data_IF_036452038180
#
_entry.id   IF_036452038180
#
_cell.length_a   1.000
_cell.length_b   1.000
_cell.length_c   1.000
_cell.angle_alpha   90.00
_cell.angle_beta   90.00
_cell.angle_gamma   90.00
#
_symmetry.space_group_name_H-M   'P 1'
#
loop_
_entity.id
_entity.type
_entity.pdbx_description
1 polymer ?
#
# COMPACT_ATOMS: atom_id res chain seq x y z
N UNK A 1 -3.43 54.96 45.42
CA UNK A 1 -2.30 55.02 44.47
C UNK A 1 -2.88 54.12 43.46
N UNK A 2 -3.32 55.24 42.13
CA UNK A 2 -2.47 55.25 40.55
C UNK A 2 -1.85 53.98 40.63
N UNK A 3 -1.98 53.20 39.06
CA UNK A 3 -2.78 54.49 38.03
C UNK A 3 -3.00 52.93 37.03
N UNK A 4 -4.19 52.94 36.14
CA UNK A 4 -4.64 54.28 34.97
C UNK A 4 -4.49 53.96 33.59
N UNK A 5 -5.59 53.35 33.32
CA UNK A 5 -6.00 52.93 31.64
C UNK A 5 -6.01 54.47 30.67
N UNK A 6 -5.07 53.88 29.95
CA UNK A 6 -4.94 54.86 28.69
C UNK A 6 -5.77 54.34 27.71
N UNK A 7 -7.23 54.56 26.96
CA UNK A 7 -7.37 54.54 25.59
C UNK A 7 -6.69 55.34 24.45
N UNK A 8 -6.20 54.93 23.98
CA UNK A 8 -6.28 55.46 22.48
C UNK A 8 -5.93 55.06 20.90
N UNK A 9 -7.35 55.71 20.31
CA UNK A 9 -7.79 55.44 19.11
C UNK A 9 -7.16 55.86 17.77
N UNK A 10 -6.05 55.08 17.08
CA UNK A 10 -5.91 55.56 15.45
C UNK A 10 -6.26 54.96 14.73
N UNK A 11 -7.54 55.12 13.63
CA UNK A 11 -7.25 54.72 12.06
C UNK A 11 -7.06 53.98 11.60
N UNK A 12 -8.47 53.27 10.78
CA UNK A 12 -8.74 52.36 9.61
C UNK A 12 -7.43 53.17 8.72
N UNK A 13 -6.65 52.27 7.94
CA UNK A 13 -6.54 52.48 6.51
C UNK A 13 -6.24 50.97 5.45
N UNK A 14 -6.99 50.94 4.62
CA UNK A 14 -7.07 49.68 4.07
C UNK A 14 -5.64 49.48 3.57
N UNK A 15 -5.06 47.77 3.56
CA UNK A 15 -4.10 47.48 2.59
C UNK A 15 -4.81 46.36 1.89
N UNK A 16 -4.93 46.78 0.46
CA UNK A 16 -5.61 46.25 -0.56
C UNK A 16 -4.10 45.38 -0.73
N UNK A 17 -4.53 43.57 -1.22
CA UNK A 17 -3.61 42.93 -1.77
C UNK A 17 -3.29 43.00 -3.29
N UNK A 18 -1.92 43.38 -3.63
CA UNK A 18 -2.06 43.25 -5.28
C UNK A 18 0.06 42.27 -5.10
N UNK A 19 -0.01 41.14 -5.80
CA UNK A 19 0.78 40.61 -6.62
C UNK A 19 2.51 40.90 -6.27
N UNK A 20 3.36 39.55 -6.44
CA UNK A 20 4.24 40.03 -6.82
C UNK A 20 4.49 38.54 -7.24
N UNK A 21 4.07 38.63 -8.70
CA UNK A 21 5.19 37.88 -9.97
C UNK A 21 6.47 38.75 -10.06
N UNK A 22 7.60 37.96 -9.62
CA UNK A 22 8.36 38.39 -10.15
C UNK A 22 9.33 38.30 -11.52
N UNK A 23 8.60 39.35 -12.36
CA UNK A 23 9.44 39.59 -13.78
C UNK A 23 10.76 40.11 -13.48
N UNK A 24 11.65 39.14 -13.53
CA UNK A 24 13.48 39.77 -13.66
C UNK A 24 13.46 39.98 -15.07
N UNK A 25 12.80 41.36 -15.38
CA UNK A 25 13.35 42.28 -16.26
C UNK A 25 14.88 42.83 -16.29
N UNK A 26 16.04 42.07 -16.72
CA UNK A 26 17.03 42.77 -17.09
C UNK A 26 17.49 44.18 -17.73
N UNK A 27 16.64 45.22 -17.10
CA UNK A 27 16.95 46.66 -17.58
C UNK A 27 17.95 47.40 -17.33
N UNK A 28 19.08 47.14 -17.97
CA UNK A 28 20.19 48.50 -17.71
C UNK A 28 19.56 49.71 -18.07
N UNK A 29 20.24 50.75 -17.05
CA UNK A 29 19.90 51.93 -17.44
C UNK A 29 20.96 52.02 -18.86
N UNK A 30 20.91 52.06 -19.50
CA UNK A 30 20.93 53.13 -20.99
C UNK A 30 21.45 54.31 -20.93
N UNK A 31 22.66 55.36 -20.79
CA UNK A 31 23.13 56.46 -20.20
C UNK A 31 22.58 57.33 -21.57
N UNK A 32 21.51 58.35 -21.31
CA UNK A 32 20.42 59.01 -22.52
C UNK A 32 21.47 60.23 -23.06
N UNK A 33 22.96 60.01 -22.19
CA UNK A 33 23.85 61.28 -23.28
C UNK A 33 24.67 60.64 -24.35
N UNK A 34 24.23 59.45 -24.69
CA UNK A 34 25.39 59.00 -25.88
C UNK A 34 24.22 59.22 -27.22
N UNK A 35 23.59 59.39 -27.22
CA UNK A 35 22.54 59.57 -28.20
C UNK A 35 22.36 60.98 -29.11
N UNK A 36 23.74 61.03 -29.93
CA UNK A 36 23.79 62.16 -30.96
C UNK A 36 25.32 62.39 -30.83
N UNK A 37 26.06 62.12 -31.52
CA UNK A 37 27.22 62.37 -32.46
C UNK A 37 27.03 61.50 -33.81
N UNK A 38 26.59 62.63 -35.00
CA UNK A 38 26.67 62.39 -36.07
C UNK A 38 28.48 62.34 -36.00
N UNK A 39 29.06 61.48 -37.31
CA UNK A 39 30.03 61.36 -37.11
C UNK A 39 30.63 62.84 -38.23
N UNK A 40 31.21 63.89 -37.68
CA UNK A 40 31.81 64.80 -38.85
C UNK A 40 32.88 64.22 -39.69
N UNK A 41 32.86 64.34 -40.74
CA UNK A 41 34.10 64.42 -41.50
C UNK A 41 34.71 64.80 -41.36
N UNK A 42 36.16 64.34 -40.86
CA UNK A 42 37.69 65.34 -41.10
C UNK A 42 38.68 63.69 -40.55
N UNK A 43 39.38 63.75 -42.08
CA UNK A 43 40.70 63.61 -42.02
C UNK A 43 41.60 62.19 -41.97
N UNK A 44 41.62 61.20 -42.86
CA UNK A 44 42.62 60.75 -43.04
C UNK A 44 42.64 58.90 -43.24
N UNK A 45 41.20 58.38 -43.12
CA UNK A 45 41.00 56.62 -43.34
C UNK A 45 39.94 56.56 -44.21
N UNK A 46 40.49 56.61 -45.75
CA UNK A 46 39.06 55.92 -46.74
C UNK A 46 38.66 54.78 -46.81
N UNK A 47 38.48 54.23 -45.21
CA UNK A 47 37.81 52.82 -45.23
C UNK A 47 37.07 52.77 -43.78
N UNK A 48 36.24 51.88 -44.42
CA UNK A 48 35.47 51.14 -43.73
C UNK A 48 35.72 50.58 -42.45
N UNK A 49 35.68 50.76 -41.05
CA UNK A 49 35.67 49.80 -40.26
C UNK A 49 34.82 48.83 -39.43
N UNK A 50 34.89 47.24 -39.71
CA UNK A 50 34.13 46.57 -39.06
C UNK A 50 34.50 45.70 -38.01
N UNK A 51 33.79 45.91 -36.64
CA UNK A 51 34.12 45.54 -35.57
C UNK A 51 32.58 45.04 -34.48
N UNK A 52 32.72 44.22 -33.42
CA UNK A 52 31.76 43.86 -32.94
C UNK A 52 31.14 45.56 -32.06
N UNK A 53 30.38 45.31 -31.32
CA UNK A 53 29.35 46.59 -31.06
C UNK A 53 30.46 46.58 -29.30
N UNK A 54 30.40 44.89 -28.94
CA UNK A 54 31.14 44.20 -27.64
C UNK A 54 32.01 43.14 -27.84
N UNK A 55 32.68 42.63 -26.82
CA UNK A 55 34.18 41.85 -26.71
C UNK A 55 32.80 40.56 -25.95
N UNK A 56 31.87 41.03 -25.27
CA UNK A 56 31.64 39.56 -24.50
C UNK A 56 29.46 40.09 -24.31
N UNK A 57 29.18 38.86 -24.35
CA UNK A 57 28.02 38.35 -24.56
C UNK A 57 27.25 37.55 -23.98
N UNK A 58 26.47 37.47 -23.11
CA UNK A 58 26.06 36.67 -22.26
C UNK A 58 24.58 36.04 -22.34
N UNK A 59 24.14 34.95 -22.67
CA UNK A 59 22.83 34.41 -22.68
C UNK A 59 21.83 33.03 -21.65
N UNK A 60 20.70 33.37 -21.86
CA UNK A 60 20.51 32.34 -21.03
C UNK A 60 20.60 31.02 -21.97
N UNK A 61 20.58 30.18 -22.02
CA UNK A 61 20.30 28.79 -22.80
C UNK A 61 19.41 28.31 -23.23
N UNK A 62 17.69 28.45 -22.36
CA UNK A 62 16.61 28.69 -22.64
C UNK A 62 16.07 30.02 -23.52
N UNK A 63 17.33 31.23 -23.96
CA UNK A 63 16.82 31.91 -25.29
C UNK A 63 16.56 31.76 -26.33
N UNK A 64 17.72 30.65 -26.85
CA UNK A 64 17.73 29.60 -28.43
C UNK A 64 18.58 30.88 -29.35
N UNK A 65 18.93 31.62 -28.77
CA UNK A 65 19.83 32.77 -29.84
C UNK A 65 20.47 33.76 -29.20
N UNK A 66 21.79 34.04 -29.32
CA UNK A 66 22.34 35.01 -29.08
C UNK A 66 22.63 36.06 -29.82
N UNK A 67 22.36 37.47 -29.96
CA UNK A 67 21.61 38.40 -31.10
C UNK A 67 23.70 38.90 -30.75
N UNK A 68 24.39 38.64 -31.48
CA UNK A 68 25.50 39.45 -32.11
C UNK A 68 25.34 40.70 -32.88
N UNK A 69 26.41 41.70 -32.52
CA UNK A 69 25.58 43.03 -33.21
C UNK A 69 27.09 43.19 -33.70
N UNK A 70 27.45 43.86 -35.29
CA UNK A 70 28.41 44.28 -35.42
C UNK A 70 28.33 45.56 -36.17
N UNK A 71 29.58 46.40 -35.82
CA UNK A 71 28.80 48.00 -36.00
C UNK A 71 30.29 48.54 -37.27
N UNK A 72 29.26 49.27 -37.74
CA UNK A 72 30.77 50.09 -38.88
C UNK A 72 30.69 51.40 -38.93
N UNK A 73 32.03 51.08 -38.38
CA UNK A 73 32.43 52.73 -38.55
C UNK A 73 33.18 53.19 -39.59
N UNK A 74 33.44 54.59 -39.46
CA UNK A 74 33.88 55.28 -41.04
C UNK A 74 33.10 55.23 -41.98
N UNK A 75 33.64 55.08 -43.23
CA UNK A 75 33.22 55.20 -44.22
C UNK A 75 32.02 54.08 -44.29
N UNK A 76 30.40 54.46 -44.59
CA UNK A 76 28.97 53.56 -44.76
C UNK A 76 28.82 53.81 -46.17
N UNK A 77 29.69 54.60 -47.23
CA UNK A 77 28.77 54.68 -48.63
C UNK A 77 28.87 53.44 -49.15
N UNK A 78 29.78 52.28 -49.04
CA UNK A 78 30.28 51.06 -50.00
C UNK A 78 29.65 50.28 -49.34
N UNK A 79 29.85 49.17 -49.68
CA UNK A 79 29.22 47.44 -49.67
C UNK A 79 30.43 46.89 -48.93
N UNK A 80 30.10 46.46 -47.37
CA UNK A 80 31.33 45.96 -46.81
C UNK A 80 30.89 44.33 -46.24
N UNK A 81 31.55 43.62 -46.75
CA UNK A 81 31.42 42.14 -46.44
C UNK A 81 32.73 41.60 -45.61
N UNK A 82 32.22 40.80 -44.42
CA UNK A 82 32.95 40.12 -43.37
C UNK A 82 32.21 38.93 -43.15
N UNK A 83 33.51 37.69 -42.46
CA UNK A 83 33.02 36.52 -42.23
C UNK A 83 33.07 36.79 -40.41
N UNK A 84 32.32 35.61 -40.26
CA UNK A 84 31.76 35.23 -38.99
C UNK A 84 32.18 33.42 -38.30
N UNK A 85 33.19 33.48 -37.84
CA UNK A 85 33.19 31.98 -37.57
C UNK A 85 33.10 31.75 -36.36
N UNK A 86 32.80 30.72 -35.99
CA UNK A 86 32.12 30.25 -34.07
C UNK A 86 33.54 29.28 -34.32
N UNK A 87 34.01 29.40 -32.97
CA UNK A 87 35.05 28.42 -32.81
C UNK A 87 34.69 28.14 -31.35
N UNK A 88 35.09 26.70 -30.80
CA UNK A 88 34.08 26.10 -29.49
C UNK A 88 35.12 26.73 -28.41
N UNK A 89 34.83 26.68 -27.23
CA UNK A 89 35.44 26.83 -25.81
C UNK A 89 35.60 25.97 -24.80
N UNK A 90 34.42 25.93 -23.84
CA UNK A 90 34.04 25.04 -23.11
C UNK A 90 32.89 24.21 -23.40
N UNK A 91 31.83 25.89 -24.76
CA UNK A 91 30.84 24.99 -25.31
C UNK A 91 31.13 24.45 -26.68
N UNK A 92 30.26 23.52 -27.11
CA UNK A 92 31.02 22.53 -28.16
C UNK A 92 29.62 22.56 -28.97
N UNK A 93 30.34 22.62 -30.44
CA UNK A 93 29.64 22.50 -31.62
C UNK A 93 28.23 21.46 -31.47
N UNK A 94 27.12 21.49 -32.32
CA UNK A 94 26.43 20.79 -31.64
C UNK A 94 25.99 19.93 -30.46
N UNK A 95 26.13 20.74 -29.61
CA UNK A 95 25.46 20.02 -28.25
C UNK A 95 25.11 21.56 -27.66
N UNK A 96 26.09 22.69 -27.44
CA UNK A 96 25.28 24.07 -26.56
C UNK A 96 24.94 24.91 -27.74
N UNK A 97 25.75 24.72 -28.79
CA UNK A 97 25.21 25.61 -29.89
C UNK A 97 25.55 25.31 -31.79
N UNK A 98 24.61 25.58 -32.66
CA UNK A 98 24.91 25.72 -33.66
C UNK A 98 26.22 26.52 -34.47
N UNK A 99 26.69 26.13 -35.44
CA UNK A 99 27.92 26.66 -35.58
C UNK A 99 27.32 27.77 -37.02
N UNK A 100 28.23 28.82 -36.17
CA UNK A 100 28.41 29.90 -37.38
C UNK A 100 29.76 29.87 -38.43
N UNK A 101 29.29 29.43 -39.58
CA UNK A 101 30.93 30.02 -40.04
C UNK A 101 30.21 30.72 -41.75
N UNK A 102 29.68 31.66 -41.63
CA UNK A 102 29.01 32.49 -43.00
C UNK A 102 29.80 33.66 -43.13
N UNK A 103 29.45 34.01 -44.67
CA UNK A 103 30.10 35.44 -44.80
C UNK A 103 28.48 36.31 -44.83
N UNK A 104 28.62 37.71 -44.42
CA UNK A 104 27.95 38.27 -44.13
C UNK A 104 28.35 40.11 -45.15
N UNK A 105 27.25 40.82 -45.63
CA UNK A 105 27.32 42.13 -46.46
C UNK A 105 26.60 43.50 -45.44
N UNK A 106 27.25 44.41 -44.94
CA UNK A 106 26.70 45.50 -44.59
C UNK A 106 26.70 46.32 -46.13
N UNK A 107 25.42 46.50 -46.37
CA UNK A 107 24.51 47.43 -47.35
C UNK A 107 25.13 48.69 -46.99
N UNK A 108 25.13 49.70 -48.30
CA UNK A 108 25.14 50.97 -48.20
C UNK A 108 24.41 51.72 -47.49
N UNK A 109 25.10 52.70 -46.13
CA UNK A 109 24.15 53.49 -45.22
C UNK A 109 23.64 52.59 -43.70
N UNK A 110 24.21 51.39 -44.05
CA UNK A 110 24.51 50.08 -42.69
C UNK A 110 25.45 50.43 -42.30
N UNK A 111 24.98 50.90 -40.69
CA UNK A 111 25.46 51.06 -39.90
C UNK A 111 26.22 49.95 -38.51
N UNK A 112 25.12 49.12 -38.78
CA UNK A 112 24.64 48.26 -37.37
C UNK A 112 24.26 47.07 -38.20
N UNK A 113 24.27 45.57 -37.83
CA UNK A 113 24.12 44.31 -38.66
C UNK A 113 23.88 43.89 -37.38
N UNK A 114 22.94 42.89 -37.20
CA UNK A 114 22.41 42.04 -35.85
C UNK A 114 22.43 40.58 -36.94
N UNK A 115 22.95 39.56 -35.82
CA UNK A 115 23.58 38.07 -36.12
C UNK A 115 23.37 37.48 -35.04
N UNK A 116 22.31 36.39 -35.42
CA UNK A 116 21.82 35.26 -34.48
C UNK A 116 23.03 34.06 -34.80
N UNK A 117 23.26 33.64 -33.49
CA UNK A 117 23.98 32.35 -32.95
C UNK A 117 22.63 31.47 -32.44
N UNK A 118 22.07 30.17 -32.89
CA UNK A 118 21.49 29.49 -32.28
C UNK A 118 21.78 28.91 -30.98
N UNK A 119 21.44 28.86 -30.32
CA UNK A 119 22.08 28.05 -28.46
C UNK A 119 20.67 27.09 -28.59
N UNK A 120 21.50 26.05 -28.33
CA UNK A 120 21.29 24.63 -28.06
C UNK A 120 19.85 24.81 -26.58
N UNK A 121 19.08 24.41 -26.32
CA UNK A 121 18.73 24.56 -25.51
C UNK A 121 18.20 23.07 -24.79
N UNK A 122 18.69 22.09 -23.80
CA UNK A 122 17.72 21.17 -23.24
C UNK A 122 17.60 20.90 -21.77
N UNK A 123 17.52 20.15 -20.76
CA UNK A 123 17.28 20.36 -19.74
C UNK A 123 17.82 19.62 -18.68
N UNK A 124 19.60 19.05 -19.29
CA UNK A 124 20.22 19.05 -18.44
C UNK A 124 21.10 19.80 -17.60
N UNK A 125 21.53 20.06 -16.42
CA UNK A 125 22.29 20.96 -15.88
C UNK A 125 23.60 20.50 -16.45
N UNK A 126 23.98 22.13 -16.49
CA UNK A 126 25.40 22.00 -17.28
C UNK A 126 26.31 23.42 -16.17
N UNK A 127 27.35 23.38 -16.36
CA UNK A 127 28.08 24.93 -15.97
C UNK A 127 27.98 25.68 -16.45
N UNK A 128 27.99 27.17 -16.17
CA UNK A 128 27.98 28.30 -17.68
C UNK A 128 29.06 27.65 -18.09
N UNK A 129 29.18 27.54 -19.75
CA UNK A 129 29.64 27.53 -20.87
C UNK A 129 30.20 28.86 -21.63
N UNK A 130 31.23 28.48 -22.75
CA UNK A 130 31.61 29.78 -23.45
C UNK A 130 32.05 29.11 -24.46
N UNK A 131 31.66 29.64 -25.67
CA UNK A 131 32.81 30.14 -26.95
C UNK A 131 33.10 31.11 -27.68
N UNK A 132 33.58 31.62 -28.72
CA UNK A 132 34.10 32.71 -29.69
C UNK A 132 33.60 32.78 -30.73
N UNK A 133 33.06 33.65 -30.93
CA UNK A 133 33.05 34.31 -32.65
C UNK A 133 33.83 35.28 -33.00
N UNK A 134 34.44 34.07 -34.30
CA UNK A 134 36.41 35.70 -34.83
C UNK A 134 35.67 36.09 -36.03
N UNK A 135 35.49 37.72 -35.99
CA UNK A 135 35.55 38.34 -36.86
C UNK A 135 36.60 38.25 -38.05
N UNK A 136 36.03 37.91 -39.20
CA UNK A 136 37.04 37.81 -40.17
C UNK A 136 37.23 39.07 -41.44
N UNK A 137 37.80 38.90 -42.42
CA UNK A 137 37.70 39.66 -43.69
C UNK A 137 37.54 38.53 -45.07
N UNK A 138 36.64 38.03 -45.99
CA UNK A 138 36.83 37.18 -46.75
C UNK A 138 38.57 37.22 -47.67
N UNK A 139 38.92 36.24 -48.24
CA UNK A 139 39.94 36.66 -48.81
C UNK A 139 39.94 37.00 -50.56
N UNK A 140 39.80 38.20 -50.93
CA UNK A 140 39.82 38.69 -51.91
C UNK A 140 40.87 39.76 -51.81
N UNK A 141 41.45 40.43 -52.94
CA UNK A 141 41.68 41.55 -53.57
C UNK A 141 42.89 42.67 -52.65
N UNK A 142 43.98 42.96 -53.58
CA UNK A 142 44.56 43.91 -52.35
C UNK A 142 44.20 45.19 -52.86
N UNK A 143 44.24 46.22 -51.62
CA UNK A 143 43.11 47.42 -51.74
C UNK A 143 41.84 47.74 -51.15
N UNK A 144 41.52 46.79 -50.19
CA UNK A 144 40.10 46.60 -49.32
C UNK A 144 39.21 48.04 -49.31
N UNK A 145 38.59 48.75 -49.21
CA UNK A 145 37.93 49.66 -48.78
C UNK A 145 37.29 49.48 -47.07
N UNK A 146 37.03 48.17 -46.63
CA UNK A 146 36.67 47.49 -45.34
C UNK A 146 38.16 47.13 -44.95
N UNK A 147 38.69 47.52 -43.30
CA UNK A 147 39.66 47.03 -41.95
C UNK A 147 38.70 46.83 -41.07
N UNK A 148 39.46 45.55 -40.58
CA UNK A 148 38.78 45.18 -39.27
C UNK A 148 39.51 46.12 -37.80
N UNK A 149 38.60 46.32 -37.17
CA UNK A 149 38.53 47.19 -35.91
C UNK A 149 39.22 46.69 -34.65
N UNK A 150 39.23 47.10 -34.06
CA UNK A 150 40.21 46.53 -32.28
C UNK A 150 39.46 45.22 -31.96
N UNK A 151 37.63 45.04 -31.84
CA UNK A 151 37.04 44.15 -31.36
C UNK A 151 36.66 43.04 -32.46
N UNK A 152 37.25 41.97 -32.93
CA UNK A 152 37.35 40.90 -33.80
C UNK A 152 37.18 39.62 -32.99
N UNK A 153 37.42 39.48 -32.05
CA UNK A 153 36.89 38.49 -31.69
C UNK A 153 35.40 38.65 -30.31
N UNK A 154 34.52 37.89 -30.34
CA UNK A 154 34.15 38.47 -29.33
C UNK A 154 33.46 36.58 -28.31
N UNK A 155 33.75 36.73 -27.06
CA UNK A 155 33.28 35.65 -26.23
C UNK A 155 31.83 35.39 -25.66
N UNK A 156 30.82 34.69 -26.45
CA UNK A 156 29.56 34.57 -25.59
C UNK A 156 29.74 33.18 -24.38
N UNK A 157 28.95 33.73 -23.30
CA UNK A 157 28.72 33.17 -22.39
C UNK A 157 27.02 32.45 -22.38
N UNK A 158 27.29 31.13 -22.12
CA UNK A 158 25.99 30.51 -22.11
C UNK A 158 25.81 30.48 -20.92
N UNK A 159 24.77 30.48 -19.96
CA UNK A 159 24.49 30.86 -18.70
C UNK A 159 23.23 29.72 -18.71
N UNK A 160 23.60 28.60 -17.68
CA UNK A 160 22.50 27.02 -17.48
C UNK A 160 21.05 27.87 -16.73
N UNK A 161 20.50 27.83 -17.33
CA UNK A 161 19.00 28.22 -16.66
C UNK A 161 18.27 26.40 -15.91
N UNK A 162 18.70 25.89 -15.94
CA UNK A 162 18.42 24.31 -15.27
C UNK A 162 18.38 24.58 -13.67
N UNK A 163 17.45 23.78 -12.92
CA UNK A 163 17.25 23.40 -12.11
C UNK A 163 16.94 21.76 -11.78
N UNK A 164 18.52 20.96 -11.19
CA UNK A 164 18.19 19.63 -11.06
C UNK A 164 16.96 19.24 -9.81
N UNK A 165 17.08 20.17 -8.76
CA UNK A 165 16.62 20.44 -8.03
C UNK A 165 17.02 19.72 -6.69
N UNK A 166 16.27 19.62 -5.45
CA UNK A 166 16.95 19.13 -3.78
C UNK A 166 15.79 18.32 -3.60
N UNK A 167 16.79 16.86 -3.38
CA UNK A 167 16.40 15.88 -2.67
C UNK A 167 16.16 15.48 -1.00
N UNK A 168 15.09 14.84 -0.69
CA UNK A 168 14.90 14.93 0.73
C UNK A 168 14.22 13.48 0.99
N UNK A 169 13.90 12.56 2.28
CA UNK A 169 12.82 11.48 2.77
C UNK A 169 11.87 12.74 2.64
N UNK A 170 10.44 11.88 2.37
CA UNK A 170 9.41 12.61 2.71
C UNK A 170 9.32 12.30 4.16
N UNK A 171 9.97 11.37 5.46
CA UNK A 171 9.30 11.24 6.44
C UNK A 171 10.71 10.59 6.75
N UNK A 172 11.66 11.39 8.45
CA UNK A 172 12.55 10.78 8.54
C UNK A 172 12.17 9.40 9.61
N UNK A 173 11.53 8.95 9.65
CA UNK A 173 10.98 7.71 10.17
C UNK A 173 10.08 7.32 9.95
N UNK A 174 10.27 6.23 9.36
CA UNK A 174 9.41 4.87 8.54
C UNK A 174 8.89 3.36 9.77
N UNK A 175 8.20 3.08 10.05
CA UNK A 175 7.64 1.91 10.66
C UNK A 175 7.21 0.73 9.06
N UNK A 176 7.56 -0.27 9.63
CA UNK A 176 7.54 -1.69 8.59
C UNK A 176 7.22 -2.31 9.77
N UNK A 177 6.35 -3.66 9.63
CA UNK A 177 6.35 -4.87 9.81
C UNK A 177 7.63 -5.89 9.41
N UNK A 178 7.88 -6.97 10.45
CA UNK A 178 8.53 -7.96 10.32
C UNK A 178 7.63 -8.55 8.77
N UNK A 179 6.97 -9.03 9.33
CA UNK A 179 5.90 -9.31 8.39
C UNK A 179 6.11 -8.65 6.58
N UNK A 180 5.83 -7.62 6.75
CA UNK A 180 6.33 -6.96 5.23
C UNK A 180 7.18 -7.17 4.58
N UNK A 181 7.25 -7.49 3.65
CA UNK A 181 8.30 -8.17 2.76
C UNK A 181 9.56 -7.05 1.71
N UNK A 182 8.74 -5.48 2.32
CA UNK A 182 9.92 -4.69 2.00
C UNK A 182 9.65 -3.04 2.46
N UNK A 183 10.52 -2.34 3.04
CA UNK A 183 10.35 -1.42 3.46
C UNK A 183 10.09 -0.29 1.97
N UNK A 184 9.68 0.52 2.16
CA UNK A 184 9.02 1.50 0.95
C UNK A 184 9.25 2.80 2.20
N UNK A 185 10.48 3.57 0.91
CA UNK A 185 10.91 4.75 1.64
C UNK A 185 11.02 6.02 0.37
N UNK A 186 9.91 6.90 0.68
CA UNK A 186 9.77 8.12 -0.41
C UNK A 186 10.57 8.71 -0.46
N UNK A 187 11.64 9.20 -1.55
CA UNK A 187 12.33 10.49 -1.94
C UNK A 187 12.01 11.25 -2.17
N UNK A 188 11.67 12.90 -2.32
CA UNK A 188 11.07 13.83 -2.60
C UNK A 188 12.04 14.58 -3.42
N UNK A 189 11.66 15.51 -4.59
CA UNK A 189 12.47 16.16 -5.24
C UNK A 189 11.70 17.38 -5.58
N UNK A 190 12.25 18.37 -5.24
CA UNK A 190 12.11 20.04 -4.82
C UNK A 190 12.68 20.98 -5.28
N UNK A 191 12.45 21.93 -5.54
CA UNK A 191 13.40 23.05 -6.05
C UNK A 191 13.68 22.96 -7.36
N UNK A 192 13.10 22.37 -8.52
CA UNK A 192 13.77 22.03 -9.31
C UNK A 192 13.44 20.60 -10.06
N UNK A 193 13.18 20.30 -11.11
CA UNK A 193 12.84 18.84 -11.98
C UNK A 193 13.42 18.89 -13.41
N UNK A 194 14.72 19.61 -13.27
CA UNK A 194 15.56 19.54 -14.70
C UNK A 194 16.56 18.24 -15.00
N UNK A 195 16.18 17.39 -15.86
CA UNK A 195 17.20 16.73 -16.15
C UNK A 195 17.14 15.30 -15.23
N UNK A 196 18.06 14.70 -15.74
CA UNK A 196 18.05 13.02 -15.14
C UNK A 196 19.30 13.10 -13.91
N UNK A 197 18.53 13.02 -12.55
CA UNK A 197 19.60 12.89 -11.65
C UNK A 197 19.44 11.51 -10.53
N UNK A 198 20.76 11.51 -10.84
CA UNK A 198 21.33 9.99 -10.06
C UNK A 198 21.61 10.20 -8.26
N UNK A 199 20.81 9.64 -7.65
CA UNK A 199 20.89 9.55 -6.18
C UNK A 199 21.82 8.34 -5.38
N UNK A 200 22.79 8.14 -4.98
CA UNK A 200 23.16 7.37 -4.15
C UNK A 200 22.72 6.98 -3.20
N UNK A 201 22.21 5.89 -2.37
CA UNK A 201 21.92 5.68 -0.56
C UNK A 201 22.86 4.73 -0.59
N UNK A 202 22.97 4.76 0.82
CA UNK A 202 23.19 3.36 1.62
C UNK A 202 22.45 3.10 2.77
N UNK A 203 22.28 1.78 3.25
CA UNK A 203 21.84 1.54 4.92
C UNK A 203 23.18 1.48 5.59
N UNK A 204 22.53 1.64 7.17
CA UNK A 204 23.46 1.49 8.38
C UNK A 204 23.12 0.88 9.22
N UNK A 205 22.85 -0.13 9.89
CA UNK A 205 22.90 -1.13 11.30
C UNK A 205 22.65 0.18 12.46
N UNK A 206 21.66 0.03 12.82
CA UNK A 206 21.51 1.00 13.90
C UNK A 206 21.41 -0.67 15.09
N UNK A 207 20.08 -1.18 15.47
CA UNK A 207 19.87 -2.55 16.42
C UNK A 207 19.86 -3.90 15.27
N UNK A 208 18.93 -3.58 14.21
CA UNK A 208 18.57 -4.52 13.11
C UNK A 208 20.20 -4.45 12.06
N UNK A 209 20.23 -5.82 12.03
CA UNK A 209 21.83 -6.16 11.03
C UNK A 209 21.35 -6.56 9.92
N UNK A 210 22.15 -6.26 9.19
CA UNK A 210 22.20 -6.83 7.35
C UNK A 210 22.29 -8.33 7.29
N UNK A 211 21.39 -8.65 6.34
CA UNK A 211 21.61 -10.25 6.08
C UNK A 211 20.57 -10.88 7.14
N UNK A 212 20.67 -10.35 8.04
CA UNK A 212 19.66 -11.04 8.97
C UNK A 212 18.10 -10.33 9.27
N UNK A 213 18.11 -9.29 9.33
CA UNK A 213 16.81 -8.56 9.99
C UNK A 213 16.33 -7.71 8.16
N UNK A 214 17.29 -7.20 7.30
CA UNK A 214 17.05 -6.57 6.15
C UNK A 214 18.40 -7.05 5.26
N UNK A 215 17.84 -6.54 3.90
CA UNK A 215 18.84 -6.71 2.90
C UNK A 215 19.70 -5.05 2.95
N UNK A 216 20.30 -5.07 3.29
CA UNK A 216 20.80 -3.75 3.21
C UNK A 216 22.24 -3.30 2.29
N UNK A 217 23.03 -2.14 2.17
CA UNK A 217 24.14 -2.18 0.94
C UNK A 217 23.68 -0.54 0.51
N UNK A 218 25.16 -0.24 -0.79
CA UNK A 218 24.98 1.01 -1.24
C UNK A 218 24.41 0.47 -2.49
N UNK A 219 23.30 1.58 -2.68
CA UNK A 219 22.42 1.17 -4.23
C UNK A 219 22.08 2.62 -4.78
N UNK A 220 21.67 2.63 -6.14
CA UNK A 220 21.16 4.32 -6.66
C UNK A 220 19.65 4.04 -6.78
N UNK A 221 19.24 5.17 -7.02
CA UNK A 221 17.90 5.61 -7.56
C UNK A 221 17.97 7.04 -8.39
N UNK A 222 17.29 6.32 -9.14
CA UNK A 222 17.66 7.26 -10.58
C UNK A 222 16.34 8.41 -10.69
N UNK A 223 16.09 9.30 -11.09
CA UNK A 223 15.12 10.28 -10.65
C UNK A 223 14.97 10.58 -12.84
N UNK A 224 14.03 10.47 -13.31
CA UNK A 224 13.93 11.00 -14.69
C UNK A 224 13.62 12.33 -14.55
N UNK A 225 13.91 12.88 -15.71
CA UNK A 225 12.89 14.81 -15.69
C UNK A 225 11.31 15.00 -15.75
N UNK A 226 11.19 16.03 -14.55
CA UNK A 226 10.03 15.67 -14.51
C UNK A 226 9.64 14.80 -13.22
N UNK A 227 10.30 14.03 -12.98
CA UNK A 227 9.95 12.73 -11.62
C UNK A 227 10.27 13.34 -10.51
N UNK A 228 9.14 13.76 -9.87
CA UNK A 228 9.46 14.60 -8.46
C UNK A 228 9.09 13.80 -7.07
N UNK A 229 8.96 12.35 -7.18
CA UNK A 229 9.37 11.79 -6.30
C UNK A 229 9.34 10.18 -6.65
N UNK A 230 10.26 9.60 -5.89
CA UNK A 230 10.46 7.77 -6.01
C UNK A 230 10.92 7.30 -4.79
N UNK A 231 10.83 5.76 -4.63
CA UNK A 231 10.22 4.86 -3.80
C UNK A 231 12.07 4.34 -3.57
N UNK A 232 12.53 4.07 -2.19
CA UNK A 232 13.64 3.09 -2.16
C UNK A 232 12.51 2.25 -2.00
N UNK A 233 12.71 0.77 -2.19
CA UNK A 233 12.57 -0.45 -1.74
C UNK A 233 13.93 -0.83 -1.12
N UNK A 234 13.84 -1.74 0.46
CA UNK A 234 14.65 -2.26 1.14
C UNK A 234 13.66 -3.86 1.53
N UNK A 235 14.65 -4.76 1.35
CA UNK A 235 13.57 -5.97 1.63
C UNK A 235 13.93 -6.06 3.23
N UNK A 236 13.30 -6.42 3.91
CA UNK A 236 12.78 -7.01 5.02
C UNK A 236 12.44 -8.32 4.90
N UNK A 237 13.61 -9.28 5.76
CA UNK A 237 13.73 -10.77 6.33
C UNK A 237 12.61 -11.13 7.29
N UNK A 238 11.86 -11.62 7.22
CA UNK A 238 10.91 -12.14 8.22
C UNK A 238 11.19 -13.19 8.56
N UNK A 239 11.49 -13.74 10.18
CA UNK A 239 12.14 -14.50 10.28
C UNK A 239 11.21 -15.48 11.52
N UNK A 240 11.49 -16.62 12.43
CA UNK A 240 10.85 -17.14 13.33
C UNK A 240 11.21 -16.98 14.94
N UNK A 241 12.18 -16.51 15.06
CA UNK A 241 12.56 -15.62 16.47
C UNK A 241 12.07 -14.73 16.88
N UNK A 242 11.56 -14.82 18.13
CA UNK A 242 10.86 -13.54 18.85
C UNK A 242 12.05 -12.30 19.35
N UNK A 243 11.57 -11.55 17.95
CA UNK A 243 12.19 -10.52 18.54
C UNK A 243 11.54 -9.03 19.11
N UNK A 244 13.07 -7.66 19.33
CA UNK A 244 12.12 -7.01 19.71
C UNK A 244 11.84 -6.04 18.96
N UNK A 245 11.60 -4.80 18.61
CA UNK A 245 11.43 -3.92 17.44
C UNK A 245 13.02 -3.17 17.10
N UNK A 246 13.16 -3.50 15.98
CA UNK A 246 14.58 -3.05 15.86
C UNK A 246 14.42 -2.22 14.55
N UNK A 247 15.65 -1.31 14.65
CA UNK A 247 16.18 -0.12 13.72
C UNK A 247 17.33 -0.46 12.48
N UNK A 248 17.39 -0.23 11.50
CA UNK A 248 18.68 0.56 10.49
C UNK A 248 17.98 2.01 10.12
N UNK A 249 18.88 2.76 9.58
CA UNK A 249 18.95 3.88 8.63
C UNK A 249 19.46 4.01 7.75
N UNK A 250 18.93 4.71 6.31
CA UNK A 250 18.90 4.79 4.98
C UNK A 250 19.33 6.34 5.20
N UNK A 251 20.73 6.28 4.57
CA UNK A 251 21.09 7.52 4.32
C UNK A 251 21.32 8.05 2.60
N UNK A 252 20.81 9.31 2.28
CA UNK A 252 21.43 9.83 0.95
C UNK A 252 22.37 10.18 0.80
N UNK A 253 23.80 9.65 0.77
CA UNK A 253 25.51 9.92 0.36
C UNK A 253 25.87 11.13 -0.55
N UNK A 254 25.25 10.52 -1.85
CA UNK A 254 25.85 11.35 -3.20
C UNK A 254 24.43 11.35 -4.15
N UNK A 255 24.87 12.75 -4.65
CA UNK A 255 24.24 13.04 -5.83
C UNK A 255 24.33 14.23 -6.94
N UNK A 256 23.71 13.47 -8.45
CA UNK A 256 24.60 14.18 -9.26
C UNK A 256 24.61 15.33 -9.35
N UNK A 257 26.05 15.75 -10.41
CA UNK A 257 26.22 17.07 -10.31
C UNK A 257 25.26 18.29 -10.69
N UNK A 258 25.51 19.31 -10.09
CA UNK A 258 23.96 20.90 -10.22
C UNK A 258 23.19 20.32 -9.08
N UNK A 259 22.44 18.80 -8.43
CA UNK A 259 21.45 18.24 -7.94
C UNK A 259 22.21 18.78 -5.93
N UNK A 260 21.61 18.85 -5.43
CA UNK A 260 21.54 18.99 -3.87
C UNK A 260 21.15 17.98 -3.01
N UNK A 261 21.64 17.37 -2.37
CA UNK A 261 20.88 16.54 -1.16
C UNK A 261 20.50 17.53 -0.10
N UNK A 262 18.96 17.57 0.26
CA UNK A 262 18.23 18.40 1.43
C UNK A 262 18.88 18.29 2.67
N UNK A 263 17.58 18.80 4.00
CA UNK A 263 18.05 18.39 5.13
C UNK A 263 17.65 17.18 5.72
N UNK A 264 16.79 16.98 5.22
CA UNK A 264 16.31 14.93 5.57
C UNK A 264 17.18 14.15 4.76
N UNK A 265 18.23 14.20 4.82
CA UNK A 265 19.00 13.01 3.93
C UNK A 265 18.89 11.53 4.18
N UNK A 266 18.19 11.62 5.77
CA UNK A 266 18.32 10.19 6.73
C UNK A 266 17.13 9.64 7.05
N UNK A 267 16.70 8.41 6.98
CA UNK A 267 15.36 8.13 7.99
C UNK A 267 15.65 6.65 8.31
N UNK A 268 14.96 6.66 9.24
CA UNK A 268 15.59 5.74 10.30
C UNK A 268 13.82 4.78 9.95
N UNK A 269 14.26 2.97 9.93
CA UNK A 269 13.25 2.43 9.68
C UNK A 269 12.84 1.47 10.92
N UNK A 270 11.68 1.15 11.06
CA UNK A 270 12.07 0.51 12.84
C UNK A 270 11.16 -0.98 12.19
N UNK A 271 11.75 -2.09 12.23
CA UNK A 271 11.17 -3.37 12.34
C UNK A 271 10.27 -3.32 13.35
N UNK A 272 9.07 -3.48 13.50
CA UNK A 272 7.98 -4.09 14.39
C UNK A 272 7.91 -5.33 14.39
N UNK A 273 7.79 -6.18 15.59
CA UNK A 273 7.83 -7.66 15.54
C UNK A 273 5.61 -7.58 15.83
N UNK A 274 5.53 -8.67 14.27
CA UNK A 274 4.01 -9.22 14.87
C UNK A 274 3.81 -10.32 14.95
N UNK A 275 4.62 -11.18 15.10
CA UNK A 275 4.81 -12.63 15.34
C UNK A 275 3.49 -12.64 16.62
N UNK A 276 3.62 -12.70 17.64
CA UNK A 276 2.85 -12.60 18.72
C UNK A 276 1.58 -12.34 18.25
N UNK A 277 0.97 -11.92 17.49
CA UNK A 277 -0.39 -11.34 17.04
C UNK A 277 -0.72 -12.07 15.93
N UNK A 278 0.15 -12.23 15.18
CA UNK A 278 0.08 -13.41 13.77
C UNK A 278 -0.44 -15.30 14.66
N UNK A 279 0.09 -15.38 15.74
CA UNK A 279 0.32 -16.58 16.26
C UNK A 279 -1.47 -17.04 17.04
N UNK A 280 -1.67 -15.62 17.75
CA UNK A 280 -2.79 -15.29 18.32
C UNK A 280 -3.95 -15.53 17.50
N UNK A 281 -3.38 -15.06 16.45
CA UNK A 281 -5.35 -14.92 15.27
C UNK A 281 -4.83 -16.74 14.41
N UNK A 282 -3.72 -16.79 14.03
CA UNK A 282 -3.63 -18.45 13.97
C UNK A 282 -4.46 -19.31 15.06
N UNK A 283 -3.93 -19.63 16.20
CA UNK A 283 -5.21 -20.20 17.46
C UNK A 283 -6.24 -19.81 17.40
N UNK A 284 -6.81 -18.65 17.01
CA UNK A 284 -8.32 -18.69 17.38
C UNK A 284 -8.96 -19.21 15.59
N UNK A 285 -8.48 -18.34 14.50
CA UNK A 285 -8.78 -19.59 13.58
C UNK A 285 -8.47 -20.88 13.55
N UNK A 286 -7.50 -20.92 14.01
CA UNK A 286 -7.53 -23.05 13.88
C UNK A 286 -8.73 -23.56 14.98
N UNK A 287 -8.95 -22.80 16.33
CA UNK A 287 -10.14 -22.97 16.93
C UNK A 287 -11.67 -22.74 16.58
N UNK A 288 -11.92 -21.62 15.58
CA UNK A 288 -13.06 -21.86 14.21
C UNK A 288 -13.02 -22.19 13.54
N UNK A 289 -12.04 -22.72 12.99
CA UNK A 289 -11.74 -23.91 12.29
C UNK A 289 -12.62 -25.26 12.60
N UNK A 290 -11.93 -25.30 13.60
CA UNK A 290 -12.41 -27.13 14.29
C UNK A 290 -13.95 -26.71 14.98
N UNK A 291 -14.78 -25.55 15.01
CA UNK A 291 -16.08 -25.80 15.01
C UNK A 291 -16.64 -25.29 13.92
N UNK A 292 -16.18 -25.23 13.12
CA UNK A 292 -17.31 -25.12 11.47
C UNK A 292 -17.32 -26.80 11.18
N UNK A 293 -16.04 -27.30 11.20
CA UNK A 293 -16.69 -29.08 11.06
C UNK A 293 -17.27 -29.42 11.64
N UNK A 294 -17.27 -29.68 12.90
CA UNK A 294 -18.65 -29.70 14.19
C UNK A 294 -20.03 -28.98 13.51
N UNK A 295 -20.10 -28.43 12.54
CA UNK A 295 -21.12 -27.80 12.22
C UNK A 295 -21.35 -28.43 11.16
N UNK A 296 -20.46 -28.71 10.26
CA UNK A 296 -20.83 -29.86 8.97
C UNK A 296 -21.66 -31.17 9.36
N UNK A 297 -21.40 -31.98 10.62
CA UNK A 297 -22.08 -32.98 10.54
C UNK A 297 -23.46 -32.43 9.83
N UNK A 298 -24.29 -31.36 10.12
CA UNK A 298 -25.36 -30.60 9.43
C UNK A 298 -26.18 -31.12 7.94
N UNK A 299 -25.48 -31.93 7.07
CA UNK A 299 -26.11 -31.95 5.67
C UNK A 299 -26.66 -33.62 5.68
N UNK A 300 -27.03 -34.07 6.64
CA UNK A 300 -26.95 -35.59 6.32
C UNK A 300 -28.46 -35.54 5.26
N UNK A 301 -28.62 -36.11 3.95
CA UNK A 301 -29.90 -36.71 3.22
C UNK A 301 -30.52 -37.78 3.69
N UNK A 302 -31.71 -37.83 4.03
CA UNK A 302 -32.66 -38.91 4.53
C UNK A 302 -32.39 -39.79 3.80
N UNK A 303 -31.44 -40.39 2.62
CA UNK A 303 -30.60 -41.33 1.94
C UNK A 303 -29.37 -41.47 2.12
N UNK A 304 -28.74 -40.53 2.78
CA UNK A 304 -27.39 -40.84 3.45
C UNK A 304 -27.58 -41.77 5.15
N UNK A 305 -28.72 -41.10 5.44
CA UNK A 305 -29.24 -41.86 6.69
C UNK A 305 -28.78 -43.44 6.83
N UNK A 306 -29.86 -43.77 5.40
CA UNK A 306 -29.44 -45.19 5.23
C UNK A 306 -28.32 -46.09 4.76
N UNK A 307 -27.34 -45.63 4.15
CA UNK A 307 -26.11 -45.61 3.85
C UNK A 307 -25.55 -45.65 4.58
N UNK A 308 -25.33 -44.94 5.67
CA UNK A 308 -24.66 -44.34 7.04
C UNK A 308 -24.87 -45.88 7.52
N UNK A 309 -26.24 -46.44 7.65
CA UNK A 309 -26.66 -47.19 8.68
C UNK A 309 -26.43 -49.00 7.97
N UNK A 310 -26.54 -49.28 6.23
CA UNK A 310 -26.31 -50.23 6.40
C UNK A 310 -24.46 -50.28 6.18
N UNK A 311 -23.59 -49.14 6.09
CA UNK A 311 -21.78 -49.57 6.21
C UNK A 311 -21.52 -49.54 7.81
N UNK A 312 -20.26 -50.14 7.82
CA UNK A 312 -19.34 -49.89 8.78
C UNK A 312 -19.09 -48.96 8.62
N UNK A 313 -18.71 -48.00 9.81
CA UNK A 313 -18.44 -46.31 9.96
C UNK A 313 -18.96 -45.68 8.98
N UNK A 314 -19.93 -45.66 8.65
CA UNK A 314 -20.62 -44.27 7.63
C UNK A 314 -19.74 -44.90 6.13
N UNK A 315 -19.32 -45.93 6.13
CA UNK A 315 -18.52 -46.48 4.69
C UNK A 315 -16.91 -45.91 4.73
N UNK A 316 -16.67 -45.69 5.64
CA UNK A 316 -14.89 -45.34 6.12
C UNK A 316 -14.58 -46.80 6.66
N UNK A 317 -14.35 -47.76 5.53
CA UNK A 317 -13.90 -48.94 5.32
C UNK A 317 -12.04 -49.05 5.97
N UNK A 318 -11.35 -48.17 5.56
CA UNK A 318 -10.01 -47.94 5.54
C UNK A 318 -9.57 -48.06 6.75
N UNK A 319 -10.37 -46.81 7.88
CA UNK A 319 -10.34 -46.91 9.57
C UNK A 319 -10.73 -48.01 10.37
N UNK A 320 -11.40 -48.79 9.78
CA UNK A 320 -12.43 -49.84 10.46
C UNK A 320 -12.03 -51.30 11.29
N UNK A 321 -11.90 -50.87 12.72
CA UNK A 321 -11.23 -52.23 13.41
C UNK A 321 -11.92 -53.52 13.59
N UNK A 322 -11.80 -54.58 14.16
CA UNK A 322 -12.43 -55.58 13.95
C UNK A 322 -13.71 -55.74 14.74
N UNK A 323 -13.46 -55.42 16.08
CA UNK A 323 -14.99 -55.00 16.75
C UNK A 323 -15.53 -53.83 16.80
N UNK A 324 -15.64 -52.53 15.42
CA UNK A 324 -16.64 -52.21 14.85
C UNK A 324 -17.44 -53.18 13.79
N UNK A 325 -16.69 -54.05 12.94
CA UNK A 325 -17.51 -54.57 12.34
C UNK A 325 -18.87 -55.45 13.05
N UNK A 326 -18.17 -56.35 14.54
CA UNK A 326 -18.84 -57.18 15.49
C UNK A 326 -19.72 -56.00 15.91
N UNK A 327 -19.68 -54.77 16.76
CA UNK A 327 -20.70 -53.48 16.98
C UNK A 327 -21.37 -52.96 15.57
N UNK A 328 -21.17 -52.92 14.60
CA UNK A 328 -21.98 -52.89 13.61
C UNK A 328 -23.19 -53.90 12.91
N UNK A 329 -23.00 -55.06 12.96
CA UNK A 329 -23.76 -56.06 12.88
C UNK A 329 -24.31 -56.12 13.84
N UNK A 330 -24.00 -56.45 15.52
CA UNK A 330 -25.28 -56.39 16.29
C UNK A 330 -26.39 -55.14 16.44
N UNK A 331 -25.34 -53.99 15.52
CA UNK A 331 -26.45 -52.87 15.84
C UNK A 331 -26.75 -52.53 14.52
N UNK A 332 -26.90 -53.69 13.70
CA UNK A 332 -27.55 -53.22 12.43
C UNK A 332 -29.51 -53.04 11.88
N UNK A 333 -29.89 -53.83 13.02
CA UNK A 333 -31.27 -54.44 13.19
C UNK A 333 -31.69 -52.51 13.58
N UNK A 334 -30.73 -52.08 14.86
CA UNK A 334 -31.45 -51.04 15.33
C UNK A 334 -31.16 -49.57 14.51
N UNK A 335 -29.89 -49.35 13.78
CA UNK A 335 -29.24 -48.88 13.04
C UNK A 335 -30.65 -48.29 11.62
N UNK A 336 -30.92 -49.73 10.59
CA UNK A 336 -31.84 -49.35 9.72
C UNK A 336 -33.61 -49.20 10.26
N UNK A 337 -33.46 -49.79 11.50
CA UNK A 337 -34.91 -49.13 11.91
C UNK A 337 -34.89 -47.97 12.42
N UNK A 338 -34.25 -47.20 13.09
CA UNK A 338 -33.73 -45.55 13.20
C UNK A 338 -33.23 -44.36 12.74
N UNK A 339 -32.89 -44.98 10.76
CA UNK A 339 -32.83 -44.63 9.87
C UNK A 339 -34.02 -44.16 9.03
N UNK A 340 -35.30 -44.77 9.71
CA UNK A 340 -36.57 -44.12 9.19
C UNK A 340 -37.12 -42.85 9.80
N UNK A 341 -36.18 -42.73 10.20
CA UNK A 341 -36.48 -41.22 11.44
C UNK A 341 -36.20 -40.47 10.43
N UNK A 342 -36.99 -39.32 9.86
CA UNK A 342 -36.42 -38.19 9.18
C UNK A 342 -35.18 -37.06 9.27
N UNK A 343 -34.77 -36.87 8.65
CA UNK A 343 -33.79 -35.64 8.94
C UNK A 343 -34.00 -34.26 9.67
N UNK A 344 -33.18 -34.07 10.54
CA UNK A 344 -33.60 -32.49 11.41
C UNK A 344 -33.64 -31.20 10.89
N UNK A 345 -33.65 -31.38 9.38
CA UNK A 345 -33.29 -30.50 8.39
C UNK A 345 -34.72 -29.88 8.04
N UNK A 346 -35.67 -31.30 7.97
CA UNK A 346 -37.12 -31.39 6.48
C UNK A 346 -38.10 -30.87 8.26
N UNK A 347 -38.91 -29.35 7.49
CA UNK A 347 -39.67 -28.89 7.87
C UNK A 347 -39.19 -28.31 9.73
N UNK A 348 -38.35 -27.60 9.54
CA UNK A 348 -37.34 -26.94 11.20
C UNK A 348 -37.43 -27.64 12.09
N UNK A 349 -36.94 -29.00 11.84
CA UNK A 349 -36.73 -29.97 13.03
C UNK A 349 -38.27 -30.75 12.96
N UNK A 350 -38.91 -29.85 13.31
CA UNK A 350 -40.35 -30.52 13.97
C UNK A 350 -41.10 -31.62 13.59
N UNK A 351 -40.88 -32.48 11.97
CA UNK A 351 -40.70 -33.65 11.30
C UNK A 351 -40.18 -34.73 11.67
N UNK A 352 -39.42 -34.43 12.41
CA UNK A 352 -38.49 -35.56 13.20
C UNK A 352 -38.62 -35.40 14.48
N UNK A 353 -38.68 -34.57 15.24
CA UNK A 353 -39.20 -34.77 16.36
C UNK A 353 -40.62 -35.39 16.87
N UNK A 354 -41.65 -35.50 15.91
CA UNK A 354 -42.84 -36.07 15.95
C UNK A 354 -42.95 -37.34 15.88
N UNK A 355 -41.77 -37.69 14.60
CA UNK A 355 -41.34 -39.09 14.30
C UNK A 355 -41.08 -39.97 15.50
N UNK A 356 -40.19 -39.22 15.84
CA UNK A 356 -39.41 -39.61 16.98
C UNK A 356 -40.44 -39.99 18.29
N UNK A 357 -41.18 -39.02 18.81
CA UNK A 357 -41.86 -39.23 19.60
C UNK A 357 -42.59 -40.67 19.27
N UNK A 358 -42.92 -40.97 18.42
CA UNK A 358 -44.29 -41.80 17.64
C UNK A 358 -43.41 -43.11 17.88
N UNK A 359 -42.17 -42.98 17.64
CA UNK A 359 -41.25 -44.04 17.33
C UNK A 359 -41.03 -44.73 18.59
N UNK A 360 -41.13 -43.87 19.60
CA UNK A 360 -40.16 -43.95 21.01
C UNK A 360 -41.27 -44.86 21.69
N UNK A 361 -42.68 -44.10 21.29
CA UNK A 361 -43.90 -44.61 22.33
C UNK A 361 -44.07 -46.19 21.73
N UNK A 362 -43.71 -46.61 20.69
CA UNK A 362 -44.20 -47.75 19.72
C UNK A 362 -43.18 -48.63 20.43
N UNK A 363 -41.81 -48.25 20.38
CA UNK A 363 -40.70 -49.03 20.97
C UNK A 363 -40.74 -49.57 22.63
N UNK A 364 -41.15 -47.95 23.16
CA UNK A 364 -41.58 -48.60 24.68
C UNK A 364 -42.54 -49.47 24.95
N UNK A 365 -43.91 -49.40 24.44
CA UNK A 365 -44.75 -50.37 24.02
C UNK A 365 -44.42 -52.08 24.38
N UNK A 366 -43.49 -51.92 22.82
CA UNK A 366 -43.44 -52.99 22.33
C UNK A 366 -42.59 -53.87 23.58
N UNK A 367 -41.26 -53.04 23.97
CA UNK A 367 -40.22 -53.34 24.87
C UNK A 367 -40.84 -53.86 26.79
N UNK A 368 -42.15 -52.86 27.12
CA UNK A 368 -42.91 -53.41 27.98
C UNK A 368 -43.41 -54.24 27.71
N UNK A 369 -44.27 -54.69 26.72
CA UNK A 369 -44.99 -56.30 26.47
C UNK A 369 -43.83 -57.56 26.73
N UNK A 370 -42.70 -57.23 25.67
CA UNK A 370 -41.91 -58.34 25.99
C UNK A 370 -41.36 -59.05 27.16
N UNK A 371 -40.89 -57.46 28.26
CA UNK A 371 -40.42 -57.82 29.06
C UNK A 371 -41.64 -58.34 30.16
N UNK A 372 -43.19 -58.05 30.15
CA UNK A 372 -43.97 -58.80 30.63
C UNK A 372 -44.47 -60.31 30.52
N UNK A 373 -43.85 -60.52 29.43
CA UNK A 373 -44.21 -61.67 28.72
C UNK A 373 -42.77 -62.77 29.41
N UNK A 374 -41.38 -62.11 29.24
CA UNK A 374 -40.37 -62.67 29.69
C UNK A 374 -40.54 -62.67 31.58
N UNK A 375 -40.97 -61.50 31.83
CA UNK A 375 -41.74 -61.69 33.35
C UNK A 375 -42.92 -62.95 34.11
N UNK A 376 -43.68 -63.18 33.00
CA UNK A 376 -44.27 -64.23 33.32
C UNK A 376 -43.76 -65.40 33.18
N UNK A 377 -42.98 -65.88 32.26
CA UNK A 377 -42.10 -66.87 31.92
C UNK A 377 -41.07 -67.35 33.02
N UNK A 378 -40.57 -66.32 33.84
CA UNK A 378 -39.77 -66.49 34.76
C UNK A 378 -40.34 -66.43 36.45
N UNK A 379 -41.63 -66.38 36.24
CA UNK A 379 -42.62 -65.90 37.53
C UNK A 379 -42.49 -64.76 38.50
N UNK A 380 -41.84 -63.64 37.70
CA UNK A 380 -41.55 -62.64 38.23
C UNK A 380 -42.71 -61.67 37.89
N UNK A 381 -43.31 -60.69 39.20
CA UNK A 381 -43.96 -59.97 38.91
C UNK A 381 -43.99 -58.90 37.97
N UNK A 382 -45.01 -58.39 37.57
CA UNK A 382 -44.50 -57.48 36.34
C UNK A 382 -44.60 -56.08 36.77
N UNK A 383 -44.06 -55.67 37.77
CA UNK A 383 -43.80 -54.28 39.11
C UNK A 383 -42.08 -54.68 38.55
N UNK A 384 -41.88 -56.06 39.03
CA UNK A 384 -40.31 -56.17 38.91
C UNK A 384 -39.92 -55.89 37.96
N UNK A 385 -40.30 -57.04 37.08
CA UNK A 385 -39.86 -56.75 35.57
C UNK A 385 -39.56 -55.11 35.04
N UNK A 386 -40.66 -54.28 35.40
CA UNK A 386 -40.62 -53.22 34.75
C UNK A 386 -40.23 -52.35 35.20
N UNK A 387 -39.60 -52.57 36.18
CA UNK A 387 -38.60 -51.86 37.30
C UNK A 387 -36.89 -51.96 36.97
N UNK A 388 -36.60 -53.30 37.24
CA UNK A 388 -35.71 -54.10 36.52
C UNK A 388 -34.77 -54.27 35.59
N UNK A 389 -36.04 -54.24 34.42
CA UNK A 389 -35.17 -54.81 32.73
C UNK A 389 -35.58 -53.27 32.24
N UNK A 390 -37.26 -52.86 32.40
CA UNK A 390 -37.39 -51.76 31.53
C UNK A 390 -36.48 -50.44 31.99
N UNK A 391 -36.96 -50.43 32.86
CA UNK A 391 -36.18 -48.95 33.57
C UNK A 391 -34.84 -48.85 33.89
N UNK A 392 -33.74 -50.25 33.44
CA UNK A 392 -32.14 -49.88 33.21
C UNK A 392 -32.72 -50.19 32.24
N UNK A 393 -32.81 -50.03 31.16
CA UNK A 393 -32.75 -49.63 29.41
C UNK A 393 -32.56 -48.40 29.10
N UNK A 394 -33.98 -47.48 29.82
CA UNK A 394 -33.39 -46.41 29.82
C UNK A 394 -32.55 -45.56 31.05
N UNK A 395 -32.06 -46.21 32.24
CA UNK A 395 -31.38 -45.26 32.81
C UNK A 395 -29.60 -44.99 32.70
N UNK A 396 -29.63 -46.58 31.59
CA UNK A 396 -27.97 -47.12 31.43
C UNK A 396 -27.73 -46.03 30.19
N UNK A 397 -28.44 -45.30 28.98
CA UNK A 397 -27.92 -44.22 28.41
C UNK A 397 -28.01 -43.08 29.28
N UNK A 398 -28.93 -42.60 30.10
CA UNK A 398 -28.53 -41.35 31.11
C UNK A 398 -27.23 -41.40 31.41
N UNK A 399 -26.64 -42.35 32.41
CA UNK A 399 -26.09 -42.59 32.60
C UNK A 399 -24.55 -42.23 32.07
N UNK A 400 -24.40 -42.75 30.56
CA UNK A 400 -23.26 -42.69 30.40
C UNK A 400 -23.29 -41.25 29.26
N UNK A 401 -24.65 -40.67 29.23
CA UNK A 401 -24.42 -39.55 28.63
C UNK A 401 -24.07 -38.14 29.94
N UNK A 402 -24.22 -38.51 31.44
CA UNK A 402 -23.66 -37.80 32.14
C UNK A 402 -22.47 -37.76 32.93
N UNK A 403 -21.72 -39.40 32.30
CA UNK A 403 -20.20 -39.66 31.99
C UNK A 403 -19.73 -38.52 31.33
N UNK A 404 -19.87 -38.87 30.19
CA UNK A 404 -19.66 -38.02 28.86
C UNK A 404 -19.16 -36.33 28.99
N UNK A 405 -20.69 -35.87 29.74
CA UNK A 405 -20.47 -34.55 29.56
C UNK A 405 -19.63 -34.06 30.95
N UNK A 406 -19.36 -35.37 31.83
CA UNK A 406 -18.72 -35.08 33.06
C UNK A 406 -16.74 -34.74 32.53
N UNK A 407 -16.49 -35.62 31.30
CA UNK A 407 -15.10 -35.83 31.14
C UNK A 407 -14.52 -35.03 29.91
N UNK A 408 -15.89 -34.48 29.35
CA UNK A 408 -15.56 -33.04 28.31
C UNK A 408 -15.70 -31.61 28.55
N UNK A 409 -16.68 -31.50 29.42
CA UNK A 409 -16.57 -30.17 30.53
C UNK A 409 -15.10 -29.55 31.26
N UNK A 410 -14.39 -28.84 31.74
CA UNK A 410 -13.52 -28.42 32.05
C UNK A 410 -14.05 -28.67 33.71
N UNK A 411 -15.26 -28.17 34.39
CA UNK A 411 -15.67 -28.58 35.64
C UNK A 411 -16.48 -29.71 36.10
N UNK A 412 -17.02 -30.48 34.85
CA UNK A 412 -18.27 -31.45 35.37
C UNK A 412 -19.41 -30.70 35.50
N UNK A 413 -19.64 -29.27 35.63
CA UNK A 413 -20.89 -28.61 36.18
C UNK A 413 -22.49 -29.29 34.61
N UNK A 414 -21.79 -29.84 33.69
CA UNK A 414 -22.83 -29.86 32.71
C UNK A 414 -23.17 -31.73 32.78
N UNK A 415 -22.16 -32.20 33.53
CA UNK A 415 -23.18 -33.28 33.94
C UNK A 415 -24.08 -33.48 35.48
N UNK A 416 -24.04 -32.08 36.56
CA UNK A 416 -24.65 -31.90 37.21
C UNK A 416 -25.91 -31.68 36.21
N UNK A 417 -25.92 -30.50 35.71
CA UNK A 417 -27.45 -30.65 35.04
C UNK A 417 -28.08 -31.46 34.28
N UNK A 418 -26.94 -32.41 33.57
CA UNK A 418 -27.92 -33.50 32.95
C UNK A 418 -28.60 -34.28 33.96
N UNK A 419 -27.60 -34.86 35.04
CA UNK A 419 -28.30 -36.07 36.22
C UNK A 419 -29.98 -35.47 36.84
N UNK A 420 -29.22 -33.89 37.17
CA UNK A 420 -30.83 -33.17 37.49
C UNK A 420 -32.14 -32.81 37.04
N UNK A 421 -31.69 -32.90 35.84
CA UNK A 421 -32.59 -32.67 34.90
C UNK A 421 -33.86 -33.59 34.04
N UNK A 422 -32.65 -34.93 33.71
CA UNK A 422 -33.23 -36.30 33.44
C UNK A 422 -34.15 -36.74 34.45
N UNK A 423 -33.66 -36.87 35.92
CA UNK A 423 -34.17 -37.22 37.11
C UNK A 423 -35.31 -36.49 37.80
N UNK A 424 -35.39 -35.28 37.36
CA UNK A 424 -36.61 -34.42 37.91
C UNK A 424 -37.71 -34.69 36.62
N UNK A 425 -37.19 -34.26 35.43
CA UNK A 425 -38.56 -35.05 34.29
C UNK A 425 -38.84 -36.15 34.66
N UNK A 426 -38.08 -37.58 34.60
CA UNK A 426 -38.74 -38.57 35.47
C UNK A 426 -39.87 -39.13 36.18
N UNK A 427 -39.36 -37.64 37.49
CA UNK A 427 -40.25 -38.01 38.70
C UNK A 427 -41.65 -36.94 38.39
N UNK A 428 -41.42 -35.89 37.88
CA UNK A 428 -42.46 -34.91 37.83
C UNK A 428 -43.40 -35.42 36.43
N UNK A 429 -42.92 -35.96 35.33
CA UNK A 429 -43.71 -35.91 34.02
C UNK A 429 -43.80 -37.64 34.18
N UNK A 430 -43.47 -38.49 35.05
CA UNK A 430 -43.34 -40.16 34.75
C UNK A 430 -44.07 -40.24 36.05
N UNK A 431 -43.94 -39.48 36.82
CA UNK A 431 -44.85 -39.93 38.18
C UNK A 431 -46.19 -39.27 38.37
N UNK A 432 -45.61 -37.74 38.44
CA UNK A 432 -46.34 -36.60 38.88
C UNK A 432 -47.41 -36.53 38.00
N UNK A 433 -47.39 -36.19 36.59
CA UNK A 433 -48.79 -35.78 35.79
C UNK A 433 -49.78 -37.44 35.66
N UNK A 434 -49.14 -38.49 35.73
CA UNK A 434 -50.37 -39.58 35.15
C UNK A 434 -50.79 -39.47 36.73
N UNK A 435 -50.31 -39.56 38.20
CA UNK A 435 -50.86 -39.47 39.08
C UNK A 435 -51.81 -37.87 39.38
N UNK A 436 -51.73 -36.78 38.62
CA UNK A 436 -52.51 -36.02 38.53
C UNK A 436 -53.67 -36.13 37.64
N UNK A 437 -53.13 -37.04 36.27
CA UNK A 437 -54.51 -37.08 35.13
C UNK A 437 -55.47 -38.00 36.29
N UNK A 438 -55.03 -39.13 37.06
CA UNK A 438 -55.51 -40.18 37.70
C UNK A 438 -56.23 -39.56 38.91
N UNK A 439 -55.93 -38.66 39.66
CA UNK A 439 -56.52 -37.88 40.32
C UNK A 439 -57.59 -37.06 39.82
N UNK A 440 -57.73 -36.21 38.86
CA UNK A 440 -58.62 -35.46 37.70
C UNK A 440 -60.02 -36.56 37.54
N UNK A 441 -59.33 -37.91 37.17
CA UNK A 441 -60.17 -38.53 36.60
C UNK A 441 -61.10 -39.18 37.61
N UNK A 442 -60.64 -39.41 38.78
CA UNK A 442 -61.22 -39.93 39.64
C UNK A 442 -62.35 -39.31 40.67
N UNK A 443 -61.78 -37.65 40.48
CA UNK A 443 -62.79 -36.61 40.83
C UNK A 443 -63.95 -36.53 40.34
N UNK A 444 -63.60 -36.41 38.79
CA UNK A 444 -64.80 -35.94 37.97
C UNK A 444 -65.41 -37.57 37.61
N UNK A 445 -65.34 -38.46 37.75
CA UNK A 445 -66.21 -39.69 38.12
C UNK A 445 -66.73 -39.70 38.80
N UNK A 446 -66.25 -39.27 40.34
CA UNK A 446 -66.90 -39.53 41.62
C UNK A 446 -67.90 -38.47 41.66
N UNK A 447 -67.55 -37.01 41.21
CA UNK A 447 -68.56 -36.14 40.96
C UNK A 447 -70.09 -36.50 40.08
N UNK A 448 -69.66 -37.17 39.26
CA UNK A 448 -70.63 -38.02 38.27
C UNK A 448 -71.45 -39.17 39.25
N UNK A 449 -70.39 -39.52 39.65
CA UNK A 449 -71.53 -40.54 40.68
C UNK A 449 -73.06 -40.18 41.88
N UNK A 450 -72.79 -38.60 42.09
CA UNK A 450 -73.33 -37.79 42.92
C UNK A 450 -74.39 -36.96 42.02
N UNK A 451 -74.50 -37.37 41.08
CA UNK A 451 -75.63 -36.39 40.33
C UNK A 451 -76.73 -37.32 39.67
N UNK A 452 -76.57 -38.54 40.32
CA UNK A 452 -78.24 -39.30 40.02
C UNK A 452 -78.71 -40.14 40.98
#
# INVERSE_FOLDING_TARGET
MYGGQNAGASHSKNVDERESRHSIGSQYPIDPKQVNMRPTHHDGKNQSIIEFSTVSYAVLESQQYVELIIQRLGVIDTVSRFRLDTIDGTAVENEDYIKLSDEFEMKEGEYEKKIRVVIIDDNEWEPDETFFVKLSLPKSEENRPTKLGSKTAALVTIINDDEPGTFDFEHQASLVKESATKAELKVIRSNGADGRVTIKYRTKDITAVTMKDYIGGENEIIFEHGELSKSIEIPIIDDSEKEKDESFSVELVESSTGSKIGRHSRTVVTIINDDEYQSLARRVFSLAQLDIDRLNVSKRTWGQQFYDALNVNGGDVKSAKPFDYIAHCLSLFWKILFAFVPPTQMAGGWFTFMVSLIFIALLTALVGDVASIFGCLVGLKDSITAISLVAMGTSLPDTFASMIAAKTSKTADDAIGNITGSNSVNVFLGLGLPWVIAAIYWETKVSKLFYF
#
